data_IF_076407817192
#
_entry.id   IF_076407817192
#
_cell.length_a   1.000
_cell.length_b   1.000
_cell.length_c   1.000
_cell.angle_alpha   90.00
_cell.angle_beta   90.00
_cell.angle_gamma   90.00
#
_symmetry.space_group_name_H-M   'P 1'
#
loop_
_entity.id
_entity.type
_entity.pdbx_description
1 polymer ?
#
# COMPACT_ATOMS: atom_id res chain seq x y z
N UNK A 1 18.88 -13.87 -39.52
CA UNK A 1 18.15 -13.19 -38.68
C UNK A 1 17.91 -12.06 -39.83
N UNK A 2 16.58 -11.53 -39.55
CA UNK A 2 16.29 -10.31 -40.29
C UNK A 2 15.51 -9.21 -38.99
N UNK A 3 15.64 -8.06 -39.38
CA UNK A 3 15.50 -7.12 -38.51
C UNK A 3 13.70 -7.05 -38.21
N UNK A 4 13.01 -8.03 -38.68
CA UNK A 4 11.53 -8.00 -39.02
C UNK A 4 11.23 -9.29 -37.88
N UNK A 5 12.46 -10.28 -37.36
CA UNK A 5 12.38 -11.58 -36.60
C UNK A 5 12.62 -10.84 -35.46
N UNK A 6 13.43 -9.83 -35.23
CA UNK A 6 13.96 -9.52 -34.26
C UNK A 6 12.97 -8.62 -33.38
N UNK A 7 12.23 -7.74 -33.96
CA UNK A 7 10.89 -6.67 -33.71
C UNK A 7 9.92 -7.54 -33.10
N UNK A 8 9.85 -8.84 -33.93
CA UNK A 8 8.60 -9.54 -33.71
C UNK A 8 8.93 -9.89 -31.99
N UNK A 9 10.45 -10.77 -31.82
CA UNK A 9 10.41 -11.63 -30.37
C UNK A 9 11.01 -10.64 -29.40
N UNK A 10 11.16 -9.13 -29.86
CA UNK A 10 11.07 -7.92 -28.93
C UNK A 10 9.69 -7.22 -28.35
N UNK A 11 8.69 -7.96 -29.08
CA UNK A 11 7.32 -6.94 -29.02
C UNK A 11 6.79 -8.19 -27.65
N UNK A 12 6.52 -9.85 -28.30
CA UNK A 12 6.42 -10.69 -27.37
C UNK A 12 6.94 -10.22 -25.96
N UNK A 13 8.82 -10.21 -26.04
CA UNK A 13 9.69 -9.77 -24.76
C UNK A 13 9.14 -8.94 -24.16
N UNK A 14 8.15 -7.83 -24.47
CA UNK A 14 8.17 -6.69 -24.21
C UNK A 14 6.67 -7.10 -23.25
N UNK A 15 5.67 -7.50 -23.84
CA UNK A 15 4.56 -8.06 -23.17
C UNK A 15 4.64 -8.78 -22.16
N UNK A 16 5.60 -9.85 -22.17
CA UNK A 16 5.76 -10.93 -21.30
C UNK A 16 6.48 -10.16 -19.60
N UNK A 17 7.57 -9.34 -20.16
CA UNK A 17 7.85 -8.59 -19.33
C UNK A 17 7.37 -7.61 -18.70
N UNK A 18 5.67 -7.24 -19.25
CA UNK A 18 4.56 -6.38 -18.67
C UNK A 18 3.92 -7.34 -18.21
N UNK A 19 3.75 -8.19 -18.40
CA UNK A 19 2.56 -9.56 -17.65
C UNK A 19 3.28 -9.12 -16.49
N UNK A 20 4.81 -9.83 -16.37
CA UNK A 20 5.97 -10.01 -15.38
C UNK A 20 6.21 -8.78 -14.03
N UNK A 21 5.94 -8.04 -14.76
CA UNK A 21 5.90 -6.63 -13.99
C UNK A 21 4.34 -6.70 -13.26
N UNK A 22 3.72 -6.44 -13.81
CA UNK A 22 2.26 -6.52 -12.94
C UNK A 22 2.28 -7.68 -12.13
N UNK A 23 2.35 -8.61 -12.22
CA UNK A 23 2.45 -9.61 -11.84
C UNK A 23 3.37 -9.72 -10.06
N UNK A 24 4.74 -9.37 -10.75
CA UNK A 24 5.38 -8.55 -9.24
C UNK A 24 5.55 -7.19 -8.31
N UNK A 25 4.47 -6.42 -8.98
CA UNK A 25 4.28 -5.20 -8.40
C UNK A 25 3.46 -5.30 -6.92
N UNK A 26 4.46 -4.90 -6.38
CA UNK A 26 3.79 -4.69 -4.98
C UNK A 26 2.44 -3.77 -4.64
N UNK A 27 1.58 -3.70 -3.74
CA UNK A 27 0.32 -3.08 -3.42
C UNK A 27 0.06 -3.34 -2.05
N UNK A 28 0.14 -1.58 -1.74
CA UNK A 28 0.08 -1.68 -0.47
C UNK A 28 -1.34 -0.82 0.13
N UNK A 29 -2.41 -1.85 0.63
CA UNK A 29 -3.53 -1.20 0.88
C UNK A 29 -3.05 -1.05 2.38
N UNK A 30 -4.38 -0.20 2.67
CA UNK A 30 -4.69 -0.07 4.64
C UNK A 30 -6.54 0.26 4.40
N UNK A 31 -6.59 -0.27 5.92
CA UNK A 31 -7.39 -0.64 6.22
C UNK A 31 -8.48 -0.64 7.39
N UNK A 32 -9.43 0.44 8.14
CA UNK A 32 -9.47 0.63 9.10
C UNK A 32 -10.36 -0.55 10.06
N UNK A 33 -9.61 -0.79 11.13
CA UNK A 33 -10.14 -2.63 11.86
C UNK A 33 -10.57 -2.02 13.16
N UNK A 34 -11.55 -2.42 13.66
CA UNK A 34 -12.22 -2.54 14.70
C UNK A 34 -11.80 -3.69 15.97
N UNK A 35 -10.90 -3.56 16.97
CA UNK A 35 -10.30 -5.12 17.28
C UNK A 35 -11.20 -5.36 19.00
N UNK A 36 -11.60 -3.86 19.07
CA UNK A 36 -12.94 -4.20 20.54
C UNK A 36 -13.18 -3.03 20.72
N UNK A 37 -13.81 -2.77 21.77
CA UNK A 37 -14.79 -1.81 21.96
C UNK A 37 -14.16 -0.53 22.29
N UNK A 38 -13.90 0.21 21.64
CA UNK A 38 -13.06 1.57 21.48
C UNK A 38 -11.72 1.22 21.03
N UNK A 39 -11.50 0.54 20.48
CA UNK A 39 -9.86 0.11 19.79
C UNK A 39 -10.00 -0.17 19.06
N UNK A 40 -9.28 0.66 17.93
CA UNK A 40 -9.35 0.69 16.95
C UNK A 40 -8.02 0.81 16.28
N UNK A 41 -7.39 -0.07 14.59
CA UNK A 41 -6.35 -0.31 14.34
C UNK A 41 -6.30 0.18 12.68
N UNK A 42 -5.34 0.70 12.51
CA UNK A 42 -5.01 0.97 10.75
C UNK A 42 -3.87 -0.02 10.52
N UNK A 43 -4.78 -1.36 9.40
CA UNK A 43 -4.02 -2.49 9.14
C UNK A 43 -3.44 -2.20 7.51
N UNK A 44 -2.03 -2.42 7.69
CA UNK A 44 -1.75 -1.95 6.10
C UNK A 44 -1.02 -3.50 5.78
N UNK A 45 -1.10 -4.01 4.71
CA UNK A 45 -0.35 -4.85 4.20
C UNK A 45 -0.67 -4.78 2.49
N UNK A 46 0.65 -5.84 2.13
CA UNK A 46 1.08 -5.36 0.96
C UNK A 46 0.05 -6.95 0.66
N UNK A 47 -0.89 -6.76 -0.35
CA UNK A 47 -1.65 -7.55 -1.35
C UNK A 47 -1.26 -7.72 -2.73
N UNK A 48 -0.05 -7.24 -3.05
CA UNK A 48 0.47 -7.84 -4.94
C UNK A 48 1.78 -8.82 -4.28
N UNK A 49 2.26 -8.94 -5.15
CA UNK A 49 3.37 -9.95 -5.45
C UNK A 49 4.65 -9.83 -5.43
N UNK A 50 5.33 -8.39 -4.81
CA UNK A 50 6.60 -7.97 -4.70
C UNK A 50 6.34 -7.35 -3.45
N UNK A 51 8.07 -7.04 -3.03
CA UNK A 51 7.95 -6.87 -1.61
C UNK A 51 7.94 -5.04 -1.83
N UNK A 52 7.37 -4.61 -0.97
CA UNK A 52 7.44 -2.95 -0.61
C UNK A 52 7.86 -2.39 0.05
N UNK A 53 8.81 -1.44 0.24
CA UNK A 53 9.72 -0.79 0.81
C UNK A 53 9.52 0.72 0.91
N UNK A 54 9.40 0.72 2.11
CA UNK A 54 9.39 2.21 2.88
C UNK A 54 8.11 2.78 3.26
N UNK A 55 7.38 1.83 3.20
CA UNK A 55 5.73 1.73 3.72
C UNK A 55 5.18 2.72 4.58
N UNK A 56 4.55 3.45 4.15
CA UNK A 56 3.92 4.60 5.19
C UNK A 56 2.59 4.89 4.45
N UNK A 57 1.32 4.58 5.51
CA UNK A 57 -0.24 5.26 5.65
C UNK A 57 -0.23 6.28 6.12
N UNK A 58 -0.97 7.44 6.09
CA UNK A 58 -1.87 8.01 6.43
C UNK A 58 -2.95 8.52 6.11
N UNK A 59 -3.66 9.88 7.28
CA UNK A 59 -5.04 9.85 6.78
C UNK A 59 -4.91 11.17 5.28
N UNK A 60 -6.09 11.11 4.68
CA UNK A 60 -5.72 12.85 3.93
C UNK A 60 -6.45 13.23 4.91
N UNK A 61 -5.73 14.96 5.25
CA UNK A 61 -6.51 16.03 6.16
C UNK A 61 -6.57 14.93 7.76
N UNK A 62 -7.20 16.25 8.28
CA UNK A 62 -7.37 16.43 9.62
C UNK A 62 -8.99 15.51 10.03
N UNK A 63 -8.76 14.53 10.01
CA UNK A 63 -10.32 13.55 10.47
C UNK A 63 -10.09 12.94 12.28
N UNK A 64 -9.36 13.95 12.61
CA UNK A 64 -9.44 13.33 13.99
C UNK A 64 -8.96 12.34 14.69
N UNK A 65 -8.36 11.82 13.64
CA UNK A 65 -7.54 10.14 14.27
C UNK A 65 -6.21 10.28 14.29
N UNK A 66 -5.98 10.16 15.42
CA UNK A 66 -4.30 10.17 15.90
C UNK A 66 -4.01 8.15 15.73
N UNK A 67 -2.57 8.64 15.13
CA UNK A 67 -1.62 7.28 14.94
C UNK A 67 -1.03 7.22 16.29
N UNK A 68 -0.79 6.63 16.88
CA UNK A 68 -0.06 6.07 18.20
C UNK A 68 1.40 5.69 18.02
N UNK A 69 1.99 5.21 17.51
CA UNK A 69 2.89 4.02 17.03
C UNK A 69 3.54 4.49 15.58
N UNK A 70 3.51 5.99 15.46
CA UNK A 70 4.35 6.67 14.25
C UNK A 70 5.68 5.88 14.10
N UNK A 71 6.50 5.36 14.91
CA UNK A 71 7.90 4.74 14.97
C UNK A 71 7.63 3.96 14.17
N UNK A 72 6.60 3.12 13.71
CA UNK A 72 6.92 1.66 12.95
C UNK A 72 6.98 1.99 11.33
N UNK A 73 7.21 3.52 11.13
CA UNK A 73 6.47 4.19 9.75
C UNK A 73 8.02 5.61 9.20
N UNK A 74 8.66 5.22 7.87
CA UNK A 74 8.41 4.40 7.45
C UNK A 74 8.69 2.59 7.76
N UNK A 75 8.14 1.71 7.21
CA UNK A 75 7.97 0.30 7.39
C UNK A 75 8.89 0.21 6.05
N UNK A 76 10.32 -0.80 6.94
CA UNK A 76 11.21 -0.79 5.90
C UNK A 76 11.16 -1.46 4.65
N UNK A 77 10.36 -2.95 5.08
CA UNK A 77 10.73 -3.66 4.38
C UNK A 77 8.87 -4.69 4.54
N UNK A 78 7.99 -4.52 3.59
CA UNK A 78 6.72 -5.02 3.68
C UNK A 78 6.50 -6.25 2.61
N UNK A 79 7.32 -7.77 3.01
CA UNK A 79 7.06 -8.92 1.99
C UNK A 79 5.56 -8.71 1.38
N UNK A 80 5.30 -9.41 0.07
CA UNK A 80 4.41 -9.96 -0.01
C UNK A 80 2.75 -10.27 0.84
N UNK A 81 2.09 -10.51 1.22
CA UNK A 81 1.28 -11.24 1.78
C UNK A 81 1.40 -10.53 3.10
N UNK A 82 2.25 -9.97 3.10
CA UNK A 82 2.35 -9.45 5.08
C UNK A 82 1.66 -8.13 5.52
N UNK A 83 1.40 -8.06 6.54
CA UNK A 83 0.94 -6.80 6.90
C UNK A 83 1.60 -5.73 8.66
N UNK A 84 1.57 -4.79 8.94
CA UNK A 84 1.94 -4.28 9.74
C UNK A 84 0.28 -3.42 10.51
N UNK A 85 0.43 -3.51 11.89
CA UNK A 85 -0.60 -2.80 12.29
C UNK A 85 -0.43 -1.00 12.90
N UNK A 86 -1.05 -0.52 12.75
CA UNK A 86 -0.83 0.84 13.74
C UNK A 86 -2.13 1.29 14.94
N UNK A 87 -1.80 1.41 15.55
CA UNK A 87 -2.54 1.75 16.93
C UNK A 87 -3.21 3.33 17.01
N UNK A 88 -4.48 3.30 16.64
CA UNK A 88 -5.17 4.60 16.27
C UNK A 88 -6.22 5.07 17.71
N UNK A 89 -6.06 6.38 17.98
CA UNK A 89 -6.79 6.83 18.79
C UNK A 89 -7.79 7.73 17.83
N UNK A 90 -9.45 7.78 18.72
CA UNK A 90 -10.52 8.49 17.96
C UNK A 90 -11.28 9.31 19.21
N UNK A 91 -11.89 10.32 18.86
CA UNK A 91 -12.74 10.66 19.73
C UNK A 91 -14.44 11.60 18.83
N UNK A 92 -14.58 12.14 19.76
CA UNK A 92 -15.99 12.37 19.05
C UNK A 92 -16.30 12.80 18.12
N UNK A 93 -15.45 13.81 17.83
CA UNK A 93 -14.90 14.58 16.45
C UNK A 93 -14.46 14.07 15.37
N UNK A 94 -14.10 13.11 15.47
CA UNK A 94 -13.81 12.07 14.24
C UNK A 94 -14.41 11.66 13.24
N UNK A 95 -13.95 12.10 11.96
CA UNK A 95 -14.56 11.97 10.65
C UNK A 95 -15.48 10.02 10.75
N UNK A 96 -16.31 10.03 10.42
CA UNK A 96 -16.98 8.90 10.13
C UNK A 96 -16.72 8.24 8.36
N UNK A 97 -16.38 9.07 7.90
CA UNK A 97 -15.48 8.20 6.72
C UNK A 97 -14.58 9.30 6.35
N UNK A 98 -13.14 9.01 5.96
CA UNK A 98 -12.44 9.09 5.80
C UNK A 98 -11.47 8.32 4.54
N UNK A 99 -9.98 9.34 3.74
CA UNK A 99 -9.20 8.42 2.82
C UNK A 99 -8.09 8.50 3.72
N UNK A 100 -7.47 7.10 3.23
CA UNK A 100 -6.26 6.83 3.69
C UNK A 100 -5.14 6.56 2.51
N UNK A 101 -3.95 7.25 2.90
CA UNK A 101 -3.53 7.31 1.40
C UNK A 101 -2.20 6.38 1.71
N UNK A 102 -1.38 5.75 1.02
CA UNK A 102 -0.63 4.73 1.06
C UNK A 102 0.41 5.02 0.42
N UNK A 103 1.78 4.96 0.53
CA UNK A 103 2.73 5.27 -0.26
C UNK A 103 4.36 4.12 0.39
N UNK A 104 4.68 3.91 -1.01
CA UNK A 104 5.44 2.86 -0.88
C UNK A 104 7.12 3.20 -2.50
N UNK A 105 8.15 2.44 -1.67
CA UNK A 105 9.17 2.52 -2.77
C UNK A 105 8.80 0.61 -3.57
N UNK A 106 8.83 0.52 -4.74
CA UNK A 106 9.32 -0.62 -5.44
C UNK A 106 10.63 -1.28 -4.91
N UNK A 107 10.97 -2.63 -5.68
CA UNK A 107 12.17 -2.89 -6.00
C UNK A 107 13.07 -2.10 -7.03
N UNK A 108 12.65 -1.48 -7.71
CA UNK A 108 13.36 -0.39 -9.00
C UNK A 108 13.42 0.48 -8.33
N UNK A 109 13.10 0.88 -7.02
CA UNK A 109 13.36 2.43 -6.52
C UNK A 109 12.08 3.30 -6.84
N UNK A 110 11.17 3.03 -7.80
CA UNK A 110 9.91 3.53 -8.46
C UNK A 110 9.06 3.75 -6.81
N UNK A 111 8.21 5.55 -7.03
CA UNK A 111 7.68 5.52 -5.39
C UNK A 111 6.20 5.19 -5.86
N UNK A 112 5.14 4.86 -5.52
CA UNK A 112 3.88 4.57 -5.54
C UNK A 112 3.09 4.98 -4.31
N UNK A 113 1.65 5.46 -4.97
CA UNK A 113 0.91 5.95 -3.83
C UNK A 113 -1.10 5.84 -4.15
N UNK A 114 -1.61 5.25 -3.30
CA UNK A 114 -2.56 4.61 -3.68
C UNK A 114 -3.75 5.31 -2.18
N UNK A 115 -5.11 6.05 -3.06
CA UNK A 115 -5.79 6.72 -1.97
C UNK A 115 -7.06 5.41 -1.69
N UNK A 116 -7.44 4.90 -0.62
CA UNK A 116 -8.35 4.18 -0.29
C UNK A 116 -9.36 5.15 0.69
N UNK A 117 -10.56 4.58 0.94
CA UNK A 117 -11.55 5.20 1.66
C UNK A 117 -11.50 4.15 2.81
N UNK A 118 -11.92 5.06 4.31
CA UNK A 118 -12.26 4.18 5.03
C UNK A 118 -13.27 4.26 6.18
N UNK A 119 -13.77 3.66 6.49
CA UNK A 119 -15.34 4.39 7.33
C UNK A 119 -15.08 3.42 8.95
N UNK A 120 -16.06 4.53 9.89
CA UNK A 120 -16.32 3.46 10.89
C UNK A 120 -17.39 2.66 11.02
N UNK A 121 -17.35 1.19 10.66
CA UNK A 121 -18.17 0.78 10.72
C UNK A 121 -18.57 -1.03 11.31
#
# INVERSE_FOLDING_TARGET
>A
VNELELKIKQNELDKIAKEKEDAELACVEARFVTVGKGKHRLKVWNSGNATAYNVSARFDGDVGIMIMDREKQPFEELEAGKNYELILITHNGSASKFRIITEWTDSSGKQHTKTQMGDFS
#
